data_IF_321330121313
#
_entry.id   IF_321330121313
#
_cell.length_a   1.000
_cell.length_b   1.000
_cell.length_c   1.000
_cell.angle_alpha   90.00
_cell.angle_beta   90.00
_cell.angle_gamma   90.00
#
_symmetry.space_group_name_H-M   'P 1'
#
loop_
_entity.id
_entity.type
_entity.pdbx_description
1 polymer ?
#
# COMPACT_ATOMS: atom_id res chain seq x y z
N UNK A 1 -21.37 5.53 72.68
CA UNK A 1 -20.35 5.83 71.87
C UNK A 1 -19.19 5.39 71.30
N UNK A 2 -18.68 4.09 70.67
CA UNK A 2 -17.56 3.84 70.59
C UNK A 2 -16.20 4.78 69.89
N UNK A 3 -15.53 5.11 70.29
CA UNK A 3 -14.53 5.73 69.83
C UNK A 3 -13.78 4.92 68.38
N UNK A 4 -14.30 3.81 68.30
CA UNK A 4 -13.29 3.18 66.69
C UNK A 4 -14.32 3.51 65.29
N UNK A 5 -15.94 3.73 65.87
CA UNK A 5 -16.63 4.55 65.04
C UNK A 5 -16.01 5.92 64.32
N UNK A 6 -15.20 7.05 65.25
CA UNK A 6 -15.00 7.89 65.01
C UNK A 6 -13.83 7.53 64.07
N UNK A 7 -12.68 6.78 64.33
CA UNK A 7 -11.70 6.30 63.58
C UNK A 7 -11.67 5.85 61.93
N UNK A 8 -12.79 5.02 62.13
CA UNK A 8 -13.38 4.56 60.47
C UNK A 8 -13.89 5.40 59.73
N UNK A 9 -14.55 6.29 60.32
CA UNK A 9 -14.76 7.57 59.61
C UNK A 9 -13.87 8.46 59.53
N UNK A 10 -12.62 8.95 60.26
CA UNK A 10 -11.51 9.65 59.96
C UNK A 10 -10.59 9.42 58.92
N UNK A 11 -10.36 7.96 58.91
CA UNK A 11 -9.99 7.21 58.31
C UNK A 11 -9.81 7.68 56.40
N UNK A 12 -11.21 7.33 55.93
CA UNK A 12 -12.01 7.43 55.29
C UNK A 12 -11.61 8.96 54.73
N UNK A 13 -12.07 9.98 55.18
CA UNK A 13 -11.88 11.70 55.18
C UNK A 13 -10.94 12.14 54.23
N UNK A 14 -9.44 10.95 54.53
CA UNK A 14 -8.08 11.67 54.05
C UNK A 14 -7.67 10.46 52.61
N UNK A 15 -8.48 9.01 52.57
CA UNK A 15 -8.28 8.71 51.60
C UNK A 15 -8.92 10.00 50.39
N UNK A 16 -9.43 10.75 50.51
CA UNK A 16 -10.51 11.53 49.57
C UNK A 16 -9.48 12.84 48.75
N UNK A 17 -8.40 13.03 49.33
CA UNK A 17 -7.37 14.33 48.19
C UNK A 17 -6.11 13.15 47.74
N UNK A 18 -6.13 11.66 47.52
CA UNK A 18 -4.66 11.36 46.73
C UNK A 18 -5.84 10.94 45.48
N UNK A 19 -7.00 11.05 45.20
CA UNK A 19 -7.71 10.89 43.76
C UNK A 19 -7.21 11.83 42.61
N UNK A 20 -6.69 12.81 42.86
CA UNK A 20 -6.32 13.84 42.01
C UNK A 20 -5.45 14.07 41.30
N UNK A 21 -4.70 12.65 40.91
CA UNK A 21 -4.14 12.18 39.43
C UNK A 21 -4.48 11.94 38.70
N UNK A 22 -6.03 12.23 38.40
CA UNK A 22 -6.21 12.12 36.77
C UNK A 22 -5.46 13.11 35.88
N UNK A 23 -4.78 12.32 35.82
CA UNK A 23 -3.69 12.38 34.16
C UNK A 23 -5.02 12.75 33.31
N UNK A 24 -5.00 13.85 32.96
CA UNK A 24 -6.08 14.18 31.63
C UNK A 24 -5.52 13.71 30.21
N UNK A 25 -5.75 12.42 29.99
CA UNK A 25 -5.04 11.97 28.77
C UNK A 25 -6.57 11.48 28.29
N UNK A 26 -7.25 12.68 27.69
CA UNK A 26 -8.44 12.28 26.63
C UNK A 26 -7.67 11.63 25.72
N UNK A 27 -8.22 10.05 25.71
CA UNK A 27 -7.48 9.45 24.58
C UNK A 27 -8.53 9.76 23.48
N UNK A 28 -8.72 10.51 22.69
CA UNK A 28 -9.33 10.79 21.31
C UNK A 28 -9.24 9.51 20.68
N UNK A 29 -10.61 9.25 20.52
CA UNK A 29 -10.74 7.99 20.15
C UNK A 29 -10.92 8.36 18.84
N UNK A 30 -9.58 8.03 18.35
CA UNK A 30 -9.56 7.87 16.68
C UNK A 30 -10.88 7.47 16.00
N UNK A 31 -10.98 8.20 14.67
CA UNK A 31 -11.83 7.39 14.18
C UNK A 31 -11.61 6.45 13.07
N UNK A 32 -12.00 5.16 13.11
CA UNK A 32 -11.71 3.76 12.71
C UNK A 32 -11.35 4.45 11.51
N UNK A 33 -10.21 4.28 10.70
CA UNK A 33 -10.09 4.64 9.10
C UNK A 33 -10.88 3.49 8.41
N UNK A 34 -11.44 4.08 7.48
CA UNK A 34 -12.32 3.67 6.22
C UNK A 34 -11.21 2.91 4.99
N UNK A 35 -10.41 1.40 4.78
CA UNK A 35 -9.91 1.13 4.05
C UNK A 35 -10.38 1.80 2.79
N UNK A 36 -9.99 2.14 1.88
CA UNK A 36 -10.04 3.03 0.72
C UNK A 36 -9.90 1.67 -0.56
N UNK A 37 -9.16 0.69 0.04
CA UNK A 37 -9.03 -0.63 -0.86
C UNK A 37 -9.66 -1.43 0.06
N UNK A 38 -10.69 -2.21 -1.02
CA UNK A 38 -11.59 -3.83 -0.10
C UNK A 38 -10.55 -4.85 -0.95
N UNK A 39 -9.98 -5.45 -0.41
CA UNK A 39 -8.94 -6.88 -0.94
C UNK A 39 -10.36 -7.54 -1.33
N UNK A 40 -10.42 -8.18 -2.54
CA UNK A 40 -11.32 -9.28 -2.36
C UNK A 40 -10.96 -10.59 -1.69
N UNK A 41 -11.38 -11.72 -0.73
CA UNK A 41 -11.00 -12.64 -0.45
C UNK A 41 -11.22 -13.46 -1.63
N UNK A 42 -9.88 -14.39 -1.50
CA UNK A 42 -9.19 -15.23 -2.68
C UNK A 42 -8.49 -14.88 -4.17
N UNK A 43 -8.31 -13.61 -3.95
CA UNK A 43 -6.98 -13.37 -5.13
C UNK A 43 -6.40 -14.35 -4.61
N UNK A 44 -5.87 -14.82 -6.01
CA UNK A 44 -4.58 -16.04 -6.38
C UNK A 44 -3.32 -14.99 -5.83
N UNK A 45 -2.87 -15.68 -4.96
CA UNK A 45 -1.41 -15.11 -5.14
C UNK A 45 -0.73 -14.99 -6.14
N UNK A 46 -0.64 -13.94 -7.49
CA UNK A 46 -0.17 -14.29 -8.49
C UNK A 46 0.69 -13.01 -8.28
N UNK A 47 1.99 -13.17 -8.38
CA UNK A 47 3.32 -12.97 -7.81
C UNK A 47 3.32 -11.46 -7.95
N UNK A 48 3.79 -10.47 -7.55
CA UNK A 48 4.56 -9.51 -7.51
C UNK A 48 5.39 -8.93 -8.95
N UNK A 49 4.67 -9.11 -9.63
CA UNK A 49 5.53 -8.92 -11.03
C UNK A 49 5.30 -6.98 -11.74
N UNK A 50 6.19 -6.30 -10.76
CA UNK A 50 6.40 -4.61 -10.97
C UNK A 50 6.29 -4.12 -12.00
N UNK A 51 5.14 -3.99 -12.64
CA UNK A 51 4.25 -3.18 -13.77
C UNK A 51 3.63 -2.14 -13.02
N UNK A 52 4.19 -0.88 -13.22
CA UNK A 52 3.69 0.76 -13.02
C UNK A 52 2.61 1.04 -13.71
N UNK A 53 1.27 1.01 -13.39
CA UNK A 53 0.01 1.33 -14.54
C UNK A 53 -1.05 1.78 -13.91
N UNK A 54 -1.95 2.76 -13.45
CA UNK A 54 -2.65 3.34 -12.70
C UNK A 54 -3.54 2.80 -13.45
N UNK A 55 -4.89 1.78 -12.96
CA UNK A 55 -6.18 1.28 -13.00
C UNK A 55 -7.05 2.57 -13.31
N UNK A 56 -8.25 2.91 -14.51
CA UNK A 56 -9.14 3.48 -14.60
C UNK A 56 -9.94 2.87 -14.27
N UNK A 57 -11.62 3.13 -13.58
CA UNK A 57 -12.56 3.02 -12.98
C UNK A 57 -13.12 1.68 -13.79
N UNK A 58 -13.32 0.84 -14.08
CA UNK A 58 -14.42 -0.19 -13.69
C UNK A 58 -16.02 -0.16 -15.21
N UNK A 59 -15.78 -0.87 -16.08
CA UNK A 59 -16.77 -1.56 -16.76
C UNK A 59 -16.66 -3.19 -15.83
N UNK A 60 -17.42 -3.76 -15.33
CA UNK A 60 -17.46 -5.37 -14.84
C UNK A 60 -17.99 -5.98 -16.50
N UNK A 61 -17.05 -5.96 -17.13
CA UNK A 61 -17.24 -6.90 -18.35
C UNK A 61 -16.02 -8.34 -18.04
N UNK A 62 -16.38 -9.36 -18.31
CA UNK A 62 -15.86 -10.36 -18.19
C UNK A 62 -14.41 -10.37 -19.17
N UNK A 63 -13.36 -10.06 -18.10
CA UNK A 63 -12.20 -10.29 -19.10
C UNK A 63 -11.61 -11.25 -19.16
N UNK A 64 -12.46 -11.70 -20.72
CA UNK A 64 -11.48 -12.57 -21.45
C UNK A 64 -10.48 -11.78 -21.66
N UNK A 65 -9.36 -12.36 -20.78
CA UNK A 65 -7.68 -12.25 -21.20
C UNK A 65 -8.23 -12.78 -22.21
N UNK A 66 -8.18 -11.76 -23.86
CA UNK A 66 -7.72 -12.88 -25.12
C UNK A 66 -5.78 -12.16 -24.56
N UNK A 67 -5.24 -13.19 -24.67
CA UNK A 67 -3.92 -13.37 -24.85
C UNK A 67 -2.88 -12.08 -26.04
N UNK A 68 -3.06 -10.93 -26.03
CA UNK A 68 -2.80 -10.03 -27.48
C UNK A 68 -1.59 -11.14 -27.68
N UNK A 69 -1.76 -11.27 -29.04
CA UNK A 69 -0.97 -12.24 -30.11
C UNK A 69 0.23 -11.15 -29.85
N UNK A 70 1.52 -11.70 -30.08
CA UNK A 70 2.97 -11.22 -29.73
C UNK A 70 2.96 -10.95 -31.85
N UNK A 71 3.25 -9.39 -31.58
CA UNK A 71 3.36 -8.36 -32.53
C UNK A 71 4.53 -8.43 -32.56
N UNK A 72 4.97 -9.24 -34.72
CA UNK A 72 6.15 -8.65 -35.22
C UNK A 72 6.39 -7.77 -35.73
N UNK A 73 8.04 -7.28 -36.05
CA UNK A 73 8.63 -5.92 -36.56
C UNK A 73 7.26 -5.51 -37.63
N UNK A 74 7.48 -6.58 -38.72
CA UNK A 74 6.78 -6.52 -39.79
C UNK A 74 5.24 -5.87 -39.98
N UNK A 75 4.62 -6.10 -38.64
CA UNK A 75 3.26 -5.55 -38.31
C UNK A 75 3.36 -4.65 -37.76
N UNK A 76 4.25 -3.62 -37.05
CA UNK A 76 4.78 -2.50 -36.71
C UNK A 76 4.10 -1.37 -37.47
N UNK A 77 3.51 -0.31 -37.29
CA UNK A 77 3.53 0.92 -37.84
C UNK A 77 4.82 1.54 -38.28
N UNK A 78 5.50 1.91 -39.35
CA UNK A 78 6.55 2.56 -39.76
C UNK A 78 7.41 3.69 -38.64
N UNK A 79 6.53 4.58 -37.55
CA UNK A 79 7.31 4.89 -36.61
C UNK A 79 7.53 4.70 -35.61
N UNK A 80 7.32 2.67 -35.16
CA UNK A 80 8.00 2.25 -34.71
C UNK A 80 8.63 0.46 -34.93
N UNK A 81 9.18 1.27 -36.06
CA UNK A 81 9.94 0.07 -36.64
C UNK A 81 11.50 0.81 -36.20
N UNK A 82 12.22 -0.46 -36.31
CA UNK A 82 13.55 -0.55 -35.87
C UNK A 82 14.11 0.58 -37.02
N UNK A 83 15.34 1.19 -36.83
CA UNK A 83 15.82 2.08 -38.02
C UNK A 83 17.35 0.56 -38.56
N UNK A 84 17.21 0.72 -39.97
CA UNK A 84 18.43 -0.78 -40.42
C UNK A 84 19.44 0.06 -39.54
N UNK A 85 20.26 -0.85 -39.45
CA UNK A 85 22.01 -1.12 -38.98
C UNK A 85 22.60 -0.68 -39.86
N UNK A 86 24.01 0.24 -40.08
CA UNK A 86 24.40 0.60 -40.70
C UNK A 86 26.12 -0.05 -40.74
N UNK A 87 26.67 -0.86 -41.55
CA UNK A 87 27.73 -1.53 -41.76
C UNK A 87 28.84 -1.28 -40.67
N UNK A 88 29.20 -0.15 -40.68
CA UNK A 88 30.24 0.24 -39.21
C UNK A 88 29.72 0.34 -38.16
N UNK A 89 28.58 0.58 -37.71
CA UNK A 89 27.73 0.25 -36.63
C UNK A 89 27.95 -1.29 -36.08
N UNK A 90 27.44 -2.10 -37.35
CA UNK A 90 27.87 -3.19 -37.25
C UNK A 90 28.99 -4.26 -36.78
N UNK A 91 29.74 -3.48 -37.24
CA UNK A 91 31.37 -3.52 -37.54
C UNK A 91 31.23 -3.41 -35.28
N UNK A 92 31.16 -2.70 -35.13
CA UNK A 92 31.71 -1.39 -34.16
C UNK A 92 30.76 -2.77 -32.72
N UNK A 93 29.98 -2.80 -33.05
CA UNK A 93 29.09 -3.83 -32.37
C UNK A 93 30.18 -5.30 -32.06
N UNK A 94 30.38 -5.78 -32.97
CA UNK A 94 31.02 -7.42 -33.08
C UNK A 94 32.85 -6.43 -32.88
N UNK A 95 33.26 -5.96 -32.65
CA UNK A 95 34.07 -5.41 -32.22
C UNK A 95 34.30 -5.09 -30.90
N UNK A 96 33.36 -4.54 -30.42
CA UNK A 96 32.61 -4.20 -29.02
C UNK A 96 33.02 -2.69 -28.34
N UNK A 97 33.09 -1.75 -29.40
CA UNK A 97 33.44 -0.27 -29.22
C UNK A 97 34.59 0.48 -30.04
N UNK A 98 35.16 1.26 -29.70
CA UNK A 98 36.29 2.11 -30.43
C UNK A 98 38.18 1.39 -30.08
N UNK A 99 38.70 1.52 -30.60
CA UNK A 99 40.08 1.36 -29.96
C UNK A 99 40.55 2.67 -29.17
#
# INVERSE_FOLDING_TARGET
>A
MSLARLYFSNSLQRISILTDLRCCYSIQSVKPHVPLIKFRKGSPAHGHSAGSGSPSPGVAGSSVVFSRGTIEDYQLPSRYQRTPMDEKEIEYINRGGPE
#
